data_IF_193019454743
#
_entry.id   IF_193019454743
#
_cell.length_a   1.000
_cell.length_b   1.000
_cell.length_c   1.000
_cell.angle_alpha   90.00
_cell.angle_beta   90.00
_cell.angle_gamma   90.00
#
_symmetry.space_group_name_H-M   'P 1'
#
loop_
_entity.id
_entity.type
_entity.pdbx_description
1 polymer ?
#
# COMPACT_ATOMS: atom_id res chain seq x y z
N UNK A 1 25.34 18.82 38.47
CA UNK A 1 25.42 17.27 38.66
C UNK A 1 24.48 16.73 37.43
N UNK A 2 25.83 16.51 36.25
CA UNK A 2 25.16 16.46 34.83
C UNK A 2 24.88 14.19 34.73
N UNK A 3 23.64 13.74 34.75
CA UNK A 3 23.37 12.85 34.91
C UNK A 3 23.71 13.00 32.89
N UNK A 4 24.92 11.89 32.99
CA UNK A 4 25.52 11.67 31.63
C UNK A 4 24.50 9.76 31.45
N UNK A 5 23.54 9.65 30.61
CA UNK A 5 22.77 9.17 30.39
C UNK A 5 23.71 7.82 29.98
N UNK A 6 24.18 6.47 30.47
CA UNK A 6 24.64 5.34 30.14
C UNK A 6 24.37 5.22 28.92
N UNK A 7 25.59 4.66 28.02
CA UNK A 7 25.56 4.61 26.10
C UNK A 7 24.59 2.89 26.16
N UNK A 8 24.51 2.28 27.32
CA UNK A 8 23.43 1.19 27.27
C UNK A 8 22.24 1.78 27.18
N UNK A 9 21.84 3.18 27.90
CA UNK A 9 20.39 2.92 27.85
C UNK A 9 19.80 3.84 26.94
N UNK A 10 20.81 4.45 26.13
CA UNK A 10 20.56 5.23 24.84
C UNK A 10 19.45 4.37 23.88
N UNK A 11 20.54 3.26 23.78
CA UNK A 11 20.10 2.06 22.81
C UNK A 11 18.30 1.43 22.67
N UNK A 12 18.10 1.01 23.80
CA UNK A 12 16.90 0.70 23.69
C UNK A 12 15.87 1.62 23.90
N UNK A 13 16.20 3.45 23.59
CA UNK A 13 15.42 4.41 23.58
C UNK A 13 15.07 4.62 21.99
N UNK A 14 16.37 4.30 21.84
CA UNK A 14 16.34 5.06 20.18
C UNK A 14 15.61 3.63 19.32
N UNK A 15 15.83 2.55 20.10
CA UNK A 15 14.92 1.72 19.31
C UNK A 15 13.35 1.42 19.44
N UNK A 16 13.03 1.99 20.59
CA UNK A 16 11.61 2.28 21.09
C UNK A 16 11.13 3.55 20.12
N UNK A 17 11.49 4.42 19.88
CA UNK A 17 11.76 5.39 18.84
C UNK A 17 11.38 4.75 17.50
N UNK A 18 12.62 4.18 17.03
CA UNK A 18 12.16 3.95 15.84
C UNK A 18 10.93 2.72 15.79
N UNK A 19 10.87 2.18 16.36
CA UNK A 19 9.61 1.14 16.40
C UNK A 19 7.74 1.71 16.17
N UNK A 20 8.06 3.26 17.39
CA UNK A 20 7.20 4.09 16.88
C UNK A 20 6.72 4.88 15.32
N UNK A 21 8.33 4.98 14.80
CA UNK A 21 8.05 5.32 13.78
C UNK A 21 7.35 4.97 12.71
N UNK A 22 7.78 3.20 12.64
CA UNK A 22 7.05 2.14 11.54
C UNK A 22 6.22 2.25 12.06
N UNK A 23 5.49 2.27 12.99
CA UNK A 23 4.20 2.37 13.34
C UNK A 23 2.97 3.31 12.93
N UNK A 24 4.02 4.39 13.35
CA UNK A 24 2.68 5.44 12.84
C UNK A 24 2.92 6.05 10.99
N UNK A 25 3.89 5.33 10.38
CA UNK A 25 3.92 4.94 9.38
C UNK A 25 2.58 4.05 8.46
N UNK A 26 3.14 3.14 9.18
CA UNK A 26 1.61 1.89 8.73
C UNK A 26 0.24 2.35 9.01
N UNK A 27 0.09 3.41 10.36
CA UNK A 27 -0.61 4.04 10.86
C UNK A 27 -1.88 5.08 9.86
N UNK A 28 -0.80 5.43 9.27
CA UNK A 28 -1.11 6.58 8.74
C UNK A 28 -1.69 6.33 6.80
N UNK A 29 -0.53 5.34 6.65
CA UNK A 29 -1.32 4.60 5.44
C UNK A 29 -2.23 3.73 5.30
N UNK A 30 -2.94 2.94 6.51
CA UNK A 30 -3.97 2.58 6.77
C UNK A 30 -4.49 3.85 7.29
N UNK A 31 -5.41 5.10 7.66
CA UNK A 31 -6.07 6.06 7.90
C UNK A 31 -6.44 6.64 6.31
N UNK A 32 -5.16 6.72 5.41
CA UNK A 32 -5.23 7.47 4.32
C UNK A 32 -6.48 6.76 3.36
N UNK A 33 -6.28 5.15 3.75
CA UNK A 33 -7.18 4.07 3.12
C UNK A 33 -8.82 3.91 3.27
N UNK A 34 -8.75 4.72 4.49
CA UNK A 34 -10.01 4.57 4.86
C UNK A 34 -10.14 3.54 6.10
N UNK A 35 -9.02 3.01 6.74
CA UNK A 35 -9.79 1.75 7.95
C UNK A 35 -10.04 2.47 9.11
N UNK A 36 -10.64 1.67 9.75
CA UNK A 36 -11.12 2.34 10.89
C UNK A 36 -9.86 1.74 12.43
N UNK A 37 -10.08 2.65 13.40
CA UNK A 37 -8.93 2.58 14.77
C UNK A 37 -8.38 0.97 14.90
N UNK A 38 -9.76 0.11 15.07
CA UNK A 38 -9.74 -1.05 16.00
C UNK A 38 -9.07 -2.21 14.91
N UNK A 39 -9.31 -2.08 13.24
CA UNK A 39 -8.91 -2.40 12.25
C UNK A 39 -7.68 -2.49 12.27
N UNK A 40 -6.99 -1.09 12.51
CA UNK A 40 -5.28 -0.99 12.69
C UNK A 40 -4.88 -1.44 13.78
N UNK A 41 -5.01 -1.42 15.14
CA UNK A 41 -4.64 -1.93 16.06
C UNK A 41 -4.45 -3.40 15.85
N UNK A 42 -5.40 -3.99 15.31
CA UNK A 42 -4.90 -5.82 15.16
C UNK A 42 -3.85 -6.31 14.42
N UNK A 43 -3.64 -5.57 13.72
CA UNK A 43 -2.13 -5.94 12.18
C UNK A 43 -1.49 -5.01 12.13
N UNK A 44 -1.06 -4.18 13.43
CA UNK A 44 -0.12 -3.18 13.67
C UNK A 44 1.21 -3.70 13.89
N UNK A 45 1.17 -4.66 15.50
CA UNK A 45 2.16 -5.58 15.79
C UNK A 45 2.76 -6.45 15.01
N UNK A 46 1.85 -7.14 14.22
CA UNK A 46 2.73 -8.34 13.55
C UNK A 46 3.36 -7.43 12.46
N UNK A 47 2.85 -6.44 11.49
CA UNK A 47 3.41 -6.03 10.35
C UNK A 47 5.11 -5.03 10.85
N UNK A 48 4.69 -4.65 12.09
CA UNK A 48 6.14 -3.93 12.47
C UNK A 48 7.05 -5.40 13.22
N UNK A 49 6.36 -6.47 13.42
CA UNK A 49 7.17 -6.83 13.87
C UNK A 49 7.85 -8.01 12.65
N UNK A 50 6.99 -8.63 11.74
CA UNK A 50 7.49 -9.18 10.59
C UNK A 50 8.75 -8.09 9.59
N UNK A 51 9.03 -7.11 9.42
CA UNK A 51 9.22 -5.77 9.02
C UNK A 51 10.96 -6.04 10.03
N UNK A 52 10.38 -5.89 11.33
CA UNK A 52 11.71 -5.71 12.15
C UNK A 52 12.63 -7.02 12.45
N UNK A 53 11.99 -8.38 11.71
CA UNK A 53 13.24 -9.23 12.04
C UNK A 53 13.61 -9.23 10.95
N UNK A 54 13.17 -9.03 9.49
CA UNK A 54 13.48 -8.65 7.87
C UNK A 54 14.65 -7.97 7.69
N UNK A 55 15.00 -6.85 8.78
CA UNK A 55 15.50 -5.77 8.59
C UNK A 55 16.57 -5.76 9.66
N UNK A 56 16.48 -6.10 10.74
CA UNK A 56 17.84 -6.74 11.79
C UNK A 56 17.59 -5.40 12.74
N UNK A 57 19.01 -5.07 13.00
CA UNK A 57 18.96 -4.31 14.84
C UNK A 57 20.15 -3.17 13.78
N UNK A 58 20.05 -2.76 12.12
CA UNK A 58 20.94 -1.40 11.84
C UNK A 58 20.73 0.35 11.80
N UNK A 59 20.87 0.86 12.25
CA UNK A 59 21.00 2.28 13.00
C UNK A 59 20.34 3.02 11.32
N UNK A 60 20.45 2.13 10.28
CA UNK A 60 20.49 2.78 8.58
C UNK A 60 19.14 2.47 8.63
N UNK A 61 18.29 1.14 9.62
CA UNK A 61 17.42 0.31 9.04
C UNK A 61 16.02 1.32 9.47
N UNK A 62 16.10 2.78 9.37
CA UNK A 62 14.72 2.91 9.45
C UNK A 62 13.69 3.18 8.82
N UNK A 63 14.29 4.24 7.80
CA UNK A 63 13.39 3.96 6.00
C UNK A 63 13.18 3.02 5.19
N UNK A 64 13.78 1.47 5.70
CA UNK A 64 14.05 0.22 5.08
C UNK A 64 12.83 -0.44 6.17
N UNK A 65 12.75 0.06 7.68
CA UNK A 65 11.65 -1.00 7.93
C UNK A 65 10.94 -0.36 8.35
N UNK A 66 10.57 1.22 7.81
CA UNK A 66 8.79 1.68 7.46
C UNK A 66 8.15 1.36 6.33
N UNK A 67 9.27 1.41 5.39
CA UNK A 67 9.17 0.89 3.92
C UNK A 67 9.15 -0.85 4.20
N UNK A 68 9.24 -1.57 4.72
CA UNK A 68 9.21 -2.86 4.87
C UNK A 68 8.04 -3.24 5.74
N UNK A 69 7.34 -2.30 6.50
CA UNK A 69 6.20 -2.29 7.32
C UNK A 69 5.40 -2.24 6.24
N UNK A 70 4.42 -0.98 6.01
CA UNK A 70 3.79 -0.28 4.67
C UNK A 70 3.78 -1.92 3.90
N UNK A 71 5.03 -2.03 3.21
CA UNK A 71 4.73 -3.64 2.39
C UNK A 71 4.17 -4.41 2.75
N UNK A 72 4.62 -4.97 3.85
CA UNK A 72 3.70 -5.85 4.51
C UNK A 72 2.27 -6.03 4.57
N UNK A 73 1.94 -4.90 5.17
CA UNK A 73 0.26 -4.06 5.47
C UNK A 73 -0.27 -4.19 3.98
N UNK A 74 0.64 -3.96 2.84
CA UNK A 74 -0.36 -3.63 1.46
C UNK A 74 -0.19 -5.34 1.17
N UNK A 75 0.70 -6.38 1.06
CA UNK A 75 0.59 -7.49 0.62
C UNK A 75 -0.28 -8.30 1.29
N UNK A 76 -0.71 -7.60 2.72
CA UNK A 76 -2.02 -8.50 3.47
C UNK A 76 -3.25 -8.17 2.70
N UNK A 77 -3.56 -6.86 2.47
CA UNK A 77 -4.67 -6.38 1.66
C UNK A 77 -4.90 -6.68 0.64
N UNK A 78 -3.69 -7.06 -0.56
CA UNK A 78 -4.00 -7.58 -1.77
C UNK A 78 -4.24 -9.07 -1.52
N UNK A 79 -3.65 -9.71 -1.22
CA UNK A 79 -4.22 -11.62 -0.78
C UNK A 79 -5.36 -11.60 0.01
N UNK A 80 -5.91 -10.93 0.63
CA UNK A 80 -7.25 -10.80 1.57
C UNK A 80 -8.21 -10.23 -0.05
N UNK A 81 -7.82 -9.65 -0.44
CA UNK A 81 -8.66 -8.69 -2.28
C UNK A 81 -8.45 -9.97 -3.17
N UNK A 82 -7.58 -10.33 -3.00
CA UNK A 82 -7.23 -11.81 -4.24
C UNK A 82 -8.31 -13.09 -3.70
N UNK A 83 -8.07 -13.38 -2.58
CA UNK A 83 -8.96 -13.82 -1.70
C UNK A 83 -10.55 -13.66 -2.45
N UNK A 84 -11.47 -12.39 -1.97
CA UNK A 84 -12.15 -12.06 -2.00
C UNK A 84 -12.82 -12.16 -3.54
N UNK A 85 -12.24 -11.83 -4.13
CA UNK A 85 -12.08 -11.72 -5.70
C UNK A 85 -11.96 -12.68 -6.92
N UNK A 86 -11.70 -13.73 -6.00
CA UNK A 86 -11.25 -14.94 -6.49
C UNK A 86 -10.09 -14.85 -7.48
N UNK A 87 -9.42 -13.85 -7.54
CA UNK A 87 -8.21 -13.48 -8.36
C UNK A 87 -7.04 -14.92 -8.42
N UNK A 88 -6.01 -14.99 -9.35
CA UNK A 88 -4.77 -15.39 -8.83
C UNK A 88 -3.81 -14.39 -8.21
N UNK A 89 -3.04 -14.56 -7.11
CA UNK A 89 -2.53 -13.79 -6.55
C UNK A 89 -0.95 -13.29 -7.29
N UNK A 90 -0.99 -14.02 -8.16
CA UNK A 90 -0.06 -13.81 -9.24
C UNK A 90 0.15 -12.74 -10.28
N UNK A 91 -1.21 -12.67 -10.32
CA UNK A 91 -1.57 -11.96 -11.33
C UNK A 91 -1.69 -10.06 -11.08
N UNK A 92 -0.49 -9.53 -10.84
CA UNK A 92 -0.77 -8.62 -10.50
C UNK A 92 -1.62 -7.54 -11.25
N UNK A 93 -1.81 -7.33 -12.42
CA UNK A 93 -2.80 -6.29 -12.84
C UNK A 93 -3.83 -6.57 -12.40
N UNK A 94 -4.26 -7.49 -11.91
CA UNK A 94 -6.06 -7.81 -11.17
C UNK A 94 -5.86 -7.24 -9.58
N UNK A 95 -4.75 -8.08 -9.25
CA UNK A 95 -4.73 -7.14 -7.44
C UNK A 95 -4.58 -5.75 -7.35
N UNK A 96 -3.93 -5.09 -8.40
CA UNK A 96 -3.68 -3.55 -8.82
C UNK A 96 -5.22 -3.14 -8.82
N UNK A 97 -5.82 -3.55 -9.55
CA UNK A 97 -7.20 -3.18 -10.12
C UNK A 97 -8.10 -3.05 -9.04
N UNK A 98 -8.33 -4.58 -8.00
CA UNK A 98 -8.60 -4.36 -7.04
C UNK A 98 -8.33 -3.39 -5.90
N UNK A 99 -7.33 -3.24 -5.65
CA UNK A 99 -6.84 -2.50 -4.72
C UNK A 99 -7.26 -0.82 -4.84
N UNK A 100 -7.48 -0.30 -6.69
CA UNK A 100 -7.77 0.75 -7.11
C UNK A 100 -9.21 1.03 -6.84
N UNK A 101 -9.74 -0.21 -7.03
CA UNK A 101 -11.10 0.18 -6.82
C UNK A 101 -11.65 0.43 -5.52
N UNK A 102 -10.80 -0.55 -4.22
CA UNK A 102 -10.98 -0.30 -2.97
C UNK A 102 -10.79 1.85 -2.69
N UNK A 103 -9.87 2.28 -3.31
CA UNK A 103 -9.37 3.81 -3.42
C UNK A 103 -10.47 4.37 -3.95
N UNK A 104 -10.82 3.92 -5.20
CA UNK A 104 -11.77 4.56 -5.92
C UNK A 104 -13.63 4.77 -5.39
N UNK A 105 -13.38 4.33 -4.67
CA UNK A 105 -15.01 3.55 -4.43
C UNK A 105 -15.73 4.36 -3.31
N UNK A 106 -16.61 4.99 -3.34
CA UNK A 106 -17.09 5.82 -2.28
C UNK A 106 -18.56 4.95 -1.80
N UNK A 107 -18.44 3.59 -2.12
CA UNK A 107 -19.28 2.93 -1.78
C UNK A 107 -19.20 2.26 -0.41
N UNK A 108 -19.78 2.08 0.46
CA UNK A 108 -20.31 1.65 1.90
C UNK A 108 -18.89 0.43 2.20
N UNK A 109 -18.06 0.09 1.13
CA UNK A 109 -17.16 -1.47 1.68
C UNK A 109 -16.58 -1.20 2.80
N UNK A 110 -17.06 -2.60 3.38
CA UNK A 110 -16.16 -2.73 4.72
C UNK A 110 -14.98 -3.16 5.22
N UNK A 111 -14.14 -1.75 4.54
CA UNK A 111 -12.79 -2.59 4.69
C UNK A 111 -12.19 -2.72 6.06
N UNK A 112 -12.21 -2.65 7.41
CA UNK A 112 -11.71 -3.62 7.86
C UNK A 112 -12.64 -4.69 8.44
N UNK A 113 -13.38 -5.37 7.70
CA UNK A 113 -13.62 -6.75 7.53
C UNK A 113 -12.14 -7.70 6.83
N UNK A 114 -11.74 -6.73 5.69
CA UNK A 114 -10.39 -7.26 5.59
C UNK A 114 -9.38 -7.35 6.15
N UNK A 115 -8.96 -7.02 6.95
CA UNK A 115 -7.76 -7.08 7.87
C UNK A 115 -8.30 -7.93 9.29
N UNK A 116 -9.62 -8.07 9.69
CA UNK A 116 -10.31 -8.22 10.75
C UNK A 116 -10.85 -10.01 10.59
N UNK A 117 -10.52 -10.26 9.44
CA UNK A 117 -11.04 -11.97 8.69
C UNK A 117 -12.86 -11.90 9.32
N UNK A 118 -13.56 -10.91 9.20
CA UNK A 118 -14.89 -10.92 9.58
C UNK A 118 -15.38 -11.54 7.84
N UNK A 119 -16.64 -12.22 8.07
CA UNK A 119 -17.36 -12.00 6.69
C UNK A 119 -17.66 -10.84 5.90
N UNK A 120 -17.12 -10.88 4.71
CA UNK A 120 -17.44 -9.76 4.14
C UNK A 120 -18.81 -10.05 3.24
N UNK A 121 -19.61 -9.05 3.19
CA UNK A 121 -21.12 -9.06 2.56
C UNK A 121 -20.94 -9.58 1.05
N UNK A 122 -21.51 -10.50 0.67
CA UNK A 122 -22.08 -10.18 -0.87
C UNK A 122 -22.55 -9.29 -1.71
N UNK A 123 -22.83 -8.91 -0.89
CA UNK A 123 -23.15 -7.54 -1.97
C UNK A 123 -22.05 -6.19 -1.92
N UNK A 124 -21.72 -6.62 -1.07
CA UNK A 124 -20.39 -5.35 -1.06
C UNK A 124 -19.10 -5.79 -2.27
N UNK A 125 -19.13 -7.65 -1.84
CA UNK A 125 -18.30 -8.30 -3.29
C UNK A 125 -18.49 -7.85 -4.29
N UNK A 126 -20.11 -7.53 -4.36
CA UNK A 126 -20.61 -7.07 -6.16
C UNK A 126 -20.62 -5.90 -6.31
N UNK A 127 -20.76 -4.80 -5.10
CA UNK A 127 -20.42 -3.71 -5.31
C UNK A 127 -18.89 -3.71 -5.72
N UNK A 128 -18.23 -4.00 -4.93
CA UNK A 128 -16.93 -3.80 -5.80
C UNK A 128 -16.25 -3.87 -7.23
N UNK A 129 -17.18 -5.55 -7.28
CA UNK A 129 -16.81 -5.87 -9.11
C UNK A 129 -16.72 -5.11 -10.04
N UNK A 130 -18.32 -4.02 -10.01
CA UNK A 130 -18.87 -3.07 -10.28
C UNK A 130 -18.11 -2.00 -10.66
N UNK A 131 -16.88 -1.37 -9.65
CA UNK A 131 -16.20 -0.37 -9.36
C UNK A 131 -14.52 -0.83 -10.28
N UNK A 132 -14.50 -2.38 -10.71
CA UNK A 132 -13.15 -2.79 -10.93
C UNK A 132 -12.69 -1.59 -12.16
N UNK A 133 -11.68 -0.85 -12.61
CA UNK A 133 -11.34 -0.14 -13.46
C UNK A 133 -11.38 -1.15 -14.64
N UNK A 134 -12.06 -0.93 -15.79
CA UNK A 134 -12.05 -1.87 -16.97
C UNK A 134 -10.47 -1.26 -17.94
N UNK A 135 -9.81 -1.84 -18.32
CA UNK A 135 -8.58 -1.34 -19.81
C UNK A 135 -9.41 -0.70 -20.35
N UNK A 136 -9.01 0.44 -20.61
CA UNK A 136 -9.76 1.25 -22.05
C UNK A 136 -9.01 0.47 -23.19
N UNK A 137 -10.21 0.30 -23.89
CA UNK A 137 -10.08 -0.81 -25.59
C UNK A 137 -8.60 0.07 -26.23
N UNK A 138 -7.76 -0.80 -26.54
CA UNK A 138 -7.36 -0.22 -28.16
C UNK A 138 -6.98 1.19 -28.74
N UNK A 139 -7.24 2.12 -28.74
CA UNK A 139 -7.71 3.27 -29.26
C UNK A 139 -7.60 2.89 -31.10
N UNK A 140 -8.65 2.91 -32.06
CA UNK A 140 -8.46 2.81 -33.44
C UNK A 140 -7.27 3.57 -34.43
N UNK A 141 -6.31 2.92 -34.87
CA UNK A 141 -5.63 3.82 -35.67
C UNK A 141 -6.23 4.68 -36.33
N UNK A 142 -5.81 6.34 -35.74
CA UNK A 142 -5.90 7.15 -36.60
C UNK A 142 -4.96 7.48 -37.60
N UNK A 143 -5.50 8.00 -38.62
CA UNK A 143 -4.72 7.88 -40.03
C UNK A 143 -4.18 9.06 -40.07
N UNK A 144 -3.25 8.99 -40.25
CA UNK A 144 -2.16 10.60 -39.94
C UNK A 144 -2.10 11.13 -41.13
N UNK A 145 -2.82 12.62 -40.94
CA UNK A 145 -2.18 12.97 -42.62
C UNK A 145 -0.64 13.45 -43.04
N UNK A 146 -0.65 12.95 -44.13
CA UNK A 146 1.04 13.23 -44.54
C UNK A 146 1.69 14.53 -43.85
N UNK A 147 2.92 14.36 -42.79
CA UNK A 147 3.30 15.74 -42.48
C UNK A 147 4.17 16.03 -43.74
N UNK A 148 4.19 17.68 -44.63
CA UNK A 148 5.20 17.84 -45.20
C UNK A 148 6.29 18.62 -44.57
N UNK A 149 7.33 18.12 -44.57
CA UNK A 149 8.50 18.68 -44.19
C UNK A 149 9.25 19.42 -44.81
N UNK A 150 8.82 20.90 -44.62
CA UNK A 150 10.19 21.54 -45.48
C UNK A 150 11.36 22.01 -44.63
N UNK A 151 12.19 21.45 -44.55
CA UNK A 151 14.08 21.97 -44.83
C UNK A 151 13.76 23.14 -45.42
N UNK A 152 13.96 24.30 -44.24
CA UNK A 152 14.61 25.64 -44.67
C UNK A 152 15.93 25.78 -44.17
N UNK A 153 16.32 25.44 -45.25
CA UNK A 153 18.51 25.53 -45.32
C UNK A 153 18.56 27.07 -45.49
N UNK A 154 18.98 27.86 -44.71
CA UNK A 154 19.39 29.25 -45.01
C UNK A 154 21.18 29.11 -44.59
N UNK A 155 20.85 28.87 -46.22
CA UNK A 155 22.20 29.11 -46.86
C UNK A 155 22.59 30.64 -47.22
N UNK A 156 23.36 31.51 -46.26
CA UNK A 156 23.77 33.01 -46.90
C UNK A 156 23.69 33.23 -48.31
#
# INVERSE_FOLDING_TARGET
>A
MSDALSPDDAQPAAEARFLREAEDAVRTYLQDMGFGAAAIEAVLPQCVSKARKRVGRSPFAMEELQRRAVEDVQRRIDRAMAQLLELDPDDLPSVARARTALLLDGADFPKDHLLSSQPIPTEAVRALNTHLPTATPPENPLPMAPQTFRFIWNNA
#
